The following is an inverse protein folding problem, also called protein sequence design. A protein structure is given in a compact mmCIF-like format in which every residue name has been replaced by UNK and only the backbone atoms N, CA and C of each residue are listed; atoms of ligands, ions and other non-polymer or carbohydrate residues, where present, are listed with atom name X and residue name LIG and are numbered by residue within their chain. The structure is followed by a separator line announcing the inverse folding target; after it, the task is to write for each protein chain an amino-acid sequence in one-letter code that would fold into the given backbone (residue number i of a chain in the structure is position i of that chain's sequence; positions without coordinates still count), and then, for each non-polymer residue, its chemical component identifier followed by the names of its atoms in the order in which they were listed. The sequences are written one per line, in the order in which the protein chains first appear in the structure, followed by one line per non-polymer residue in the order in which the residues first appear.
data_IF_455804438497
#
_entry.id   IF_455804438497
#
_cell.length_a   1.000
_cell.length_b   1.000
_cell.length_c   1.000
_cell.angle_alpha   90.00
_cell.angle_beta   90.00
_cell.angle_gamma   90.00
#
_symmetry.space_group_name_H-M   'P 1'
#
loop_
_entity.id
_entity.type
_entity.pdbx_description
1 polymer ?
#
# COMPACT_ATOMS: atom_id res chain seq x y z
N UNK A 1 14.14 17.26 6.92
CA UNK A 1 14.20 15.71 8.19
C UNK A 1 12.87 16.00 8.48
N UNK A 2 11.89 16.51 8.43
CA UNK A 2 10.43 15.79 9.12
C UNK A 2 9.19 15.32 8.64
N UNK A 3 9.46 14.91 6.82
CA UNK A 3 9.08 14.06 6.22
C UNK A 3 8.98 12.81 6.77
N UNK A 4 10.41 11.89 6.87
CA UNK A 4 10.91 10.77 7.13
C UNK A 4 9.97 10.54 8.14
N UNK A 5 10.31 11.31 8.85
CA UNK A 5 9.81 11.05 10.55
C UNK A 5 8.22 10.41 10.87
N UNK A 6 7.58 11.53 10.09
CA UNK A 6 6.51 11.43 10.39
C UNK A 6 5.95 9.75 9.19
N UNK A 7 6.78 9.47 8.05
CA UNK A 7 6.12 8.34 7.33
C UNK A 7 6.19 7.06 8.38
N UNK A 8 7.67 6.76 9.41
CA UNK A 8 7.43 5.72 9.98
C UNK A 8 6.59 5.80 11.09
N UNK A 9 6.10 6.58 11.63
CA UNK A 9 5.27 6.86 13.00
C UNK A 9 3.53 6.47 12.06
N UNK A 10 3.50 6.50 10.60
CA UNK A 10 1.97 6.33 10.63
C UNK A 10 2.09 4.79 9.77
N UNK A 11 3.86 3.87 9.50
CA UNK A 11 3.69 2.51 9.28
C UNK A 11 4.09 1.88 10.54
N UNK A 12 4.15 2.21 11.75
CA UNK A 12 4.28 1.89 12.88
C UNK A 12 2.62 1.40 13.07
N UNK A 13 1.86 2.55 12.84
CA UNK A 13 0.13 2.18 13.48
C UNK A 13 -0.55 1.05 12.31
N UNK A 14 0.15 0.69 11.73
CA UNK A 14 -0.86 -0.27 10.87
C UNK A 14 -0.73 -1.60 11.43
N UNK A 15 -2.38 -1.59 11.33
CA UNK A 15 -2.91 -2.85 11.81
C UNK A 15 -3.42 -3.97 10.74
N UNK A 16 -3.29 -5.22 10.97
CA UNK A 16 -4.00 -6.21 10.29
C UNK A 16 -5.46 -6.31 9.81
N UNK A 17 -5.97 -5.66 10.52
CA UNK A 17 -7.45 -5.88 10.29
C UNK A 17 -7.44 -4.39 9.05
N UNK A 18 -6.54 -3.55 9.37
CA UNK A 18 -6.79 -1.74 8.16
C UNK A 18 -6.61 -2.67 6.78
N UNK A 19 -5.33 -3.27 7.00
CA UNK A 19 -4.77 -4.37 5.88
C UNK A 19 -5.55 -5.41 4.97
N UNK A 20 -6.22 -5.87 5.85
CA UNK A 20 -7.61 -6.85 5.54
C UNK A 20 -8.50 -5.86 4.82
N UNK A 21 -8.94 -5.22 5.08
CA UNK A 21 -10.25 -4.77 5.05
C UNK A 21 -9.77 -4.04 3.59
N UNK A 22 -8.40 -3.66 3.27
CA UNK A 22 -8.38 -3.32 2.09
C UNK A 22 -8.50 -3.73 0.90
N UNK A 23 -7.72 -4.96 1.52
CA UNK A 23 -7.73 -6.29 0.31
C UNK A 23 -9.11 -6.66 -0.21
N UNK A 24 -10.16 -6.65 0.86
CA UNK A 24 -10.97 -7.13 0.51
C UNK A 24 -12.04 -6.05 -0.13
N UNK A 25 -11.71 -4.69 0.10
CA UNK A 25 -12.32 -3.53 -0.61
C UNK A 25 -11.48 -3.70 -2.54
N UNK A 26 -10.35 -3.57 -2.19
CA UNK A 26 -10.01 -3.98 -3.45
C UNK A 26 -10.16 -5.25 -4.59
N UNK A 27 -10.05 -6.11 -3.58
CA UNK A 27 -10.71 -7.13 -4.72
C UNK A 27 -12.40 -7.28 -5.10
N UNK A 28 -12.88 -6.10 -4.59
CA UNK A 28 -14.43 -6.15 -4.68
C UNK A 28 -14.86 -4.95 -5.99
N UNK A 29 -14.12 -4.06 -5.63
CA UNK A 29 -14.35 -2.64 -6.83
C UNK A 29 -13.13 -2.49 -7.67
N UNK A 30 -12.34 -3.10 -7.48
CA UNK A 30 -10.73 -3.28 -8.59
C UNK A 30 -10.91 -4.61 -9.20
N UNK A 31 -11.90 -4.72 -10.43
CA UNK A 31 -11.98 -5.55 -11.17
C UNK A 31 -10.76 -5.82 -12.22
N UNK A 32 -9.62 -5.63 -12.26
CA UNK A 32 -8.72 -5.54 -12.87
C UNK A 32 -7.03 -6.54 -12.41
N UNK A 33 -6.91 -7.64 -13.27
CA UNK A 33 -6.00 -8.51 -12.62
C UNK A 33 -4.50 -8.21 -12.06
N UNK A 34 -4.35 -6.37 -13.04
CA UNK A 34 -2.96 -5.97 -12.16
C UNK A 34 -2.99 -5.52 -10.96
N UNK A 35 -4.06 -5.44 -10.24
CA UNK A 35 -3.74 -5.23 -8.85
C UNK A 35 -3.41 -6.52 -7.58
N UNK A 36 -3.40 -7.80 -8.23
CA UNK A 36 -2.88 -9.17 -8.35
C UNK A 36 -1.67 -9.23 -7.29
N UNK A 37 -0.54 -8.36 -7.64
CA UNK A 37 0.40 -8.40 -6.88
C UNK A 37 0.49 -7.02 -5.26
N UNK A 38 -0.04 -6.13 -5.40
CA UNK A 38 -0.64 -5.25 -4.73
C UNK A 38 -1.11 -6.07 -3.31
N UNK A 39 -2.51 -6.84 -4.18
CA UNK A 39 -2.97 -8.13 -3.06
C UNK A 39 -2.13 -9.28 -2.73
N UNK A 40 -1.16 -9.57 -2.89
CA UNK A 40 -0.50 -10.50 -2.12
C UNK A 40 1.21 -9.87 -1.69
N UNK A 41 1.29 -8.48 -1.84
CA UNK A 41 1.87 -8.17 -1.07
C UNK A 41 1.56 -7.40 0.24
N UNK A 42 0.23 -7.12 0.20
CA UNK A 42 -0.73 -6.40 1.77
C UNK A 42 -0.97 -8.24 2.47
N UNK A 43 -1.19 -8.98 1.54
CA UNK A 43 -1.57 -10.52 2.49
C UNK A 43 -0.28 -11.17 3.00
N UNK A 44 0.69 -10.91 2.41
CA UNK A 44 2.38 -10.62 3.18
C UNK A 44 2.32 -9.83 4.52
N UNK A 45 2.18 -8.86 3.98
CA UNK A 45 2.38 -7.31 5.22
C UNK A 45 1.19 -7.96 6.47
N UNK A 46 -0.01 -8.24 5.77
CA UNK A 46 -1.28 -8.67 7.23
C UNK A 46 -0.22 -9.50 8.35
N UNK A 47 0.80 -10.57 7.76
CA UNK A 47 1.18 -11.48 8.39
C UNK A 47 2.10 -10.36 9.67
N UNK A 48 2.86 -9.81 9.39
CA UNK A 48 3.81 -8.80 9.93
C UNK A 48 3.91 -7.27 9.34
N UNK A 49 3.19 -6.38 10.12
CA UNK A 49 3.04 -5.26 9.51
C UNK A 49 3.63 -4.16 9.89
N UNK A 50 5.00 -4.72 10.78
CA UNK A 50 5.83 -4.46 11.00
C UNK A 50 7.40 -4.25 10.16
N UNK A 51 6.99 -5.36 9.70
CA UNK A 51 8.58 -5.76 8.55
C UNK A 51 8.66 -4.91 7.44
N UNK A 52 9.95 -3.84 7.45
CA UNK A 52 10.22 -2.94 6.57
C UNK A 52 10.27 -3.69 5.47
N UNK A 53 10.53 -5.27 4.80
CA UNK A 53 10.78 -5.43 3.84
C UNK A 53 9.41 -6.00 3.01
N UNK A 54 8.40 -6.62 4.14
CA UNK A 54 7.15 -6.17 3.24
C UNK A 54 6.54 -4.84 2.64
N UNK A 55 6.70 -3.81 4.15
CA UNK A 55 6.47 -2.88 3.64
C UNK A 55 6.62 -2.25 2.54
N UNK A 56 8.32 -2.37 2.00
CA UNK A 56 8.99 -2.09 0.87
C UNK A 56 8.32 -2.97 -0.92
N UNK A 57 7.77 -4.11 -0.34
CA UNK A 57 7.23 -5.02 -1.34
C UNK A 57 5.86 -4.39 -1.66
N UNK A 58 4.81 -3.89 -0.33
CA UNK A 58 4.25 -3.07 -0.94
C UNK A 58 4.18 -1.74 -1.85
N UNK A 59 4.80 -1.26 -1.01
CA UNK A 59 5.31 0.04 -1.81
C UNK A 59 5.88 -0.35 -3.50
N UNK A 60 6.58 -0.89 -3.83
CA UNK A 60 7.14 -1.46 -4.87
C UNK A 60 5.98 -2.02 -5.67
N UNK A 61 4.92 -3.17 -5.22
CA UNK A 61 3.79 -3.12 -5.95
C UNK A 61 3.01 -1.85 -6.32
N UNK A 62 2.55 -1.02 -5.28
CA UNK A 62 1.73 -0.11 -5.52
C UNK A 62 2.53 0.88 -6.45
N UNK A 63 3.84 1.29 -6.70
CA UNK A 63 4.17 1.80 -8.04
C UNK A 63 4.10 1.81 -8.89
N UNK A 64 4.53 0.08 -9.31
CA UNK A 64 3.98 -0.51 -10.45
C UNK A 64 2.51 -0.86 -11.18
N UNK A 65 1.35 -0.01 -10.56
CA UNK A 65 0.13 -0.29 -10.23
C UNK A 65 -0.18 0.72 -11.96
N UNK A 66 0.45 1.51 -12.09
CA UNK A 66 0.39 2.49 -13.21
C UNK A 66 -1.20 3.28 -12.81
N UNK A 67 -1.88 3.44 -13.71
CA UNK A 67 -2.81 3.87 -13.68
C UNK A 67 -4.18 3.79 -12.54
N UNK A 68 -4.07 2.27 -11.78
CA UNK A 68 -4.79 1.71 -10.84
C UNK A 68 -4.23 2.26 -9.93
N UNK A 69 -3.33 2.74 -9.75
CA UNK A 69 -3.02 3.56 -8.61
C UNK A 69 -3.93 4.63 -7.85
N UNK A 70 -4.65 5.31 -8.71
CA UNK A 70 -6.15 6.41 -7.98
C UNK A 70 -7.13 5.60 -7.79
N UNK A 71 -7.47 3.87 -8.33
CA UNK A 71 -8.35 2.90 -7.62
C UNK A 71 -7.88 2.65 -6.59
N UNK A 72 -7.02 2.22 -6.35
CA UNK A 72 -6.56 1.89 -5.42
C UNK A 72 -6.39 2.88 -4.07
N UNK A 73 -6.28 4.10 -4.11
CA UNK A 73 -6.28 4.90 -3.51
C UNK A 73 -7.48 5.47 -2.74
N UNK A 74 -8.52 5.38 -3.66
CA UNK A 74 -9.60 5.07 -3.12
C UNK A 74 -10.54 4.41 -2.22
N UNK A 75 -10.07 3.07 -2.41
CA UNK A 75 -10.61 2.31 -1.53
C UNK A 75 -9.68 1.86 -0.07
N UNK A 76 -8.46 2.33 -0.64
CA UNK A 76 -7.17 1.69 0.62
C UNK A 76 -6.30 3.09 0.78
N UNK A 77 -7.34 3.87 1.10
CA UNK A 77 -6.45 5.59 1.45
C UNK A 77 -5.41 5.34 2.49
N UNK A 78 -5.04 4.37 3.33
CA UNK A 78 -3.78 4.28 4.15
C UNK A 78 -2.74 4.05 3.14
N UNK A 79 -2.67 3.60 2.37
CA UNK A 79 -2.11 3.38 0.86
C UNK A 79 -1.07 4.14 0.86
N UNK A 80 -1.34 5.58 0.90
CA UNK A 80 -1.19 7.18 0.71
C UNK A 80 0.26 7.61 1.91
N UNK A 81 0.42 6.24 2.56
CA UNK A 81 1.63 6.45 3.21
C UNK A 81 2.70 5.25 2.64
N UNK A 82 2.82 4.38 1.69
CA UNK A 82 3.81 3.66 0.65
C UNK A 82 3.78 4.73 -0.52
N UNK A 83 3.46 5.60 -0.84
CA UNK A 83 3.17 6.70 -2.31
C UNK A 83 4.58 7.32 -1.93
N UNK A 84 5.39 6.93 -2.70
CA UNK A 84 6.82 8.28 -3.13
C UNK A 84 6.55 9.69 -2.65
N UNK A 85 7.31 10.49 -1.79
CA UNK A 85 7.10 11.69 -2.37
C UNK A 85 7.47 12.43 -3.77
N UNK A 86 7.74 11.48 -4.58
CA UNK A 86 7.95 11.63 -6.27
C UNK A 86 7.24 11.13 -6.84
N UNK A 87 5.94 12.05 -7.17
CA UNK A 87 5.21 11.75 -8.21
C UNK A 87 5.26 12.18 -9.44
N UNK A 88 6.08 12.26 -9.73
CA UNK A 88 6.72 12.69 -10.88
C UNK A 88 8.32 12.64 -11.27
N UNK A 89 8.86 11.44 -10.99
CA UNK A 89 9.99 10.68 -11.25
C UNK A 89 10.44 11.06 -12.62
N UNK A 90 11.59 12.23 -12.22
CA UNK A 90 12.54 12.72 -14.16
C UNK A 90 11.92 12.45 -14.93
#
# INVERSE_FOLDING_TARGET
MEHKLRKNAKLQTIKAVDIDKAIQMLKKYVDDQGINPLLAALEALKTEPQNEALQTQVMNAFNALSYLQGAALTYAPYLNIFVSDDPFGD
#
